data_IF_044721136869
#
_entry.id   IF_044721136869
#
_cell.length_a   1.000
_cell.length_b   1.000
_cell.length_c   1.000
_cell.angle_alpha   90.00
_cell.angle_beta   90.00
_cell.angle_gamma   90.00
#
_symmetry.space_group_name_H-M   'P 1'
#
loop_
_entity.id
_entity.type
_entity.pdbx_description
1 polymer ?
#
# COMPACT_ATOMS: atom_id res chain seq x y z
N UNK A 1 19.21 -4.32 -11.73
CA UNK A 1 18.58 -3.73 -12.77
C UNK A 1 17.49 -3.38 -12.22
N UNK A 2 17.40 -1.51 -12.37
CA UNK A 2 15.79 -0.91 -11.65
C UNK A 2 14.68 -1.26 -12.57
N UNK A 3 14.03 -1.68 -11.62
CA UNK A 3 12.99 -1.78 -11.74
C UNK A 3 11.93 -0.41 -12.07
N UNK A 4 11.18 -0.48 -13.24
CA UNK A 4 10.49 0.75 -13.26
C UNK A 4 8.49 0.52 -13.68
N UNK A 5 8.04 1.33 -13.22
CA UNK A 5 6.67 1.45 -12.87
C UNK A 5 5.97 0.63 -14.13
N UNK A 6 6.70 0.76 -15.56
CA UNK A 6 5.93 -0.09 -16.61
C UNK A 6 6.29 -1.20 -16.76
N UNK A 7 7.44 -1.56 -15.78
CA UNK A 7 8.40 -3.29 -15.61
C UNK A 7 6.91 -3.96 -14.91
N UNK A 8 6.81 -3.18 -13.79
CA UNK A 8 5.82 -3.38 -12.31
C UNK A 8 4.43 -3.97 -12.98
N UNK A 9 4.01 -2.88 -14.46
CA UNK A 9 2.17 -3.34 -14.47
C UNK A 9 2.57 -4.58 -15.63
N UNK A 10 3.73 -4.63 -16.53
CA UNK A 10 3.95 -5.86 -17.00
C UNK A 10 4.03 -6.95 -16.36
N UNK A 11 4.53 -7.44 -15.19
CA UNK A 11 4.49 -8.11 -14.13
C UNK A 11 3.47 -8.79 -13.57
N UNK A 12 2.58 -7.54 -13.29
CA UNK A 12 1.30 -7.44 -12.07
C UNK A 12 -0.25 -6.39 -13.20
N UNK A 13 -0.74 -7.10 -13.87
CA UNK A 13 -1.53 -5.89 -14.36
C UNK A 13 -2.70 -5.59 -13.44
N UNK A 14 -2.64 -5.56 -12.50
CA UNK A 14 -4.04 -5.57 -11.35
C UNK A 14 -2.98 -4.05 -10.71
N UNK A 15 -1.93 -3.59 -10.92
CA UNK A 15 -1.40 -2.28 -10.22
C UNK A 15 -1.53 -1.56 -11.19
N UNK A 16 -2.29 -2.27 -12.74
CA UNK A 16 -2.77 -0.62 -13.51
C UNK A 16 -4.01 -0.38 -13.25
N UNK A 17 -4.69 -1.23 -12.69
CA UNK A 17 -6.18 -0.72 -12.30
C UNK A 17 -5.99 -0.52 -10.69
N UNK A 18 -5.27 -0.95 -9.89
CA UNK A 18 -5.05 0.15 -8.50
C UNK A 18 -4.60 1.38 -9.18
N UNK A 19 -3.91 2.11 -9.79
CA UNK A 19 -4.10 2.70 -10.61
C UNK A 19 -5.15 3.88 -11.12
N UNK A 20 -5.89 2.81 -11.83
CA UNK A 20 -6.98 4.02 -12.39
C UNK A 20 -8.01 3.60 -10.51
N UNK A 21 -7.94 2.78 -10.35
CA UNK A 21 -9.01 3.27 -8.99
C UNK A 21 -8.35 4.31 -8.15
N UNK A 22 -7.01 4.74 -8.27
CA UNK A 22 -6.82 5.93 -7.38
C UNK A 22 -6.97 7.16 -7.68
N UNK A 23 -6.85 7.09 -9.82
CA UNK A 23 -7.22 8.84 -10.64
C UNK A 23 -8.54 8.20 -10.57
N UNK A 24 -9.28 7.86 -10.43
CA UNK A 24 -11.08 8.26 -9.95
C UNK A 24 -11.41 8.95 -8.52
N UNK A 25 -10.39 8.64 -7.56
CA UNK A 25 -10.15 9.26 -6.26
C UNK A 25 -9.93 10.58 -6.82
N UNK A 26 -8.96 10.63 -7.21
CA UNK A 26 -8.54 11.77 -7.32
C UNK A 26 -9.16 12.96 -8.67
N UNK A 27 -9.72 12.61 -9.76
CA UNK A 27 -10.14 13.19 -10.27
C UNK A 27 -11.94 13.26 -9.56
N UNK A 28 -12.11 12.62 -8.74
CA UNK A 28 -13.74 12.94 -7.86
C UNK A 28 -13.87 14.37 -6.92
N UNK A 29 -12.05 14.32 -6.72
CA UNK A 29 -11.93 15.63 -6.14
C UNK A 29 -11.86 17.51 -6.33
N UNK A 30 -12.47 18.34 -6.24
CA UNK A 30 -12.83 19.43 -6.80
C UNK A 30 -12.22 20.42 -6.48
N UNK A 31 -10.93 19.95 -5.78
CA UNK A 31 -10.30 21.37 -4.84
C UNK A 31 -11.17 21.96 -3.42
N UNK A 32 -12.21 21.82 -4.11
CA UNK A 32 -12.87 22.30 -2.74
C UNK A 32 -13.26 21.30 -1.63
N UNK A 33 -13.28 22.06 0.09
CA UNK A 33 -13.18 21.39 1.34
C UNK A 33 -12.26 20.65 1.26
N UNK A 34 -12.59 19.40 2.59
CA UNK A 34 -11.61 18.58 2.89
C UNK A 34 -11.36 17.48 2.07
N UNK A 35 -9.98 17.06 2.60
CA UNK A 35 -9.22 16.17 1.75
C UNK A 35 -8.32 15.66 2.16
N UNK A 36 -7.61 14.20 2.38
CA UNK A 36 -6.75 13.26 2.75
C UNK A 36 -6.10 12.77 2.50
N UNK A 37 -5.06 12.63 1.43
CA UNK A 37 -4.51 11.53 0.55
C UNK A 37 -3.94 10.76 1.59
N UNK A 38 -3.42 10.90 2.40
CA UNK A 38 -2.85 9.98 4.06
C UNK A 38 -4.09 8.53 4.24
N UNK A 39 -5.34 9.67 4.36
CA UNK A 39 -6.88 8.44 4.61
C UNK A 39 -6.76 7.39 3.86
N UNK A 40 -7.38 8.10 2.63
CA UNK A 40 -7.24 7.70 1.32
C UNK A 40 -6.16 6.30 0.59
N UNK A 41 -4.88 6.73 1.31
CA UNK A 41 -3.89 6.11 1.02
C UNK A 41 -3.86 4.47 1.73
N UNK A 42 -3.68 4.76 2.92
CA UNK A 42 -3.49 3.92 4.17
C UNK A 42 -4.79 3.28 4.51
N UNK A 43 -6.05 3.62 4.20
CA UNK A 43 -7.25 2.34 4.74
C UNK A 43 -7.67 2.06 3.15
N UNK A 44 -7.36 2.59 1.76
CA UNK A 44 -7.96 2.03 0.97
C UNK A 44 -6.65 1.46 0.01
N UNK A 45 -5.92 2.20 -0.36
CA UNK A 45 -4.65 2.12 -1.41
C UNK A 45 -3.74 1.02 -0.66
N UNK A 46 -2.85 1.60 0.01
CA UNK A 46 -1.83 0.63 0.54
C UNK A 46 -1.91 -1.08 1.35
N UNK A 47 -2.87 -1.24 1.86
CA UNK A 47 -3.15 -2.51 1.74
C UNK A 47 -3.67 -3.33 0.34
N UNK A 48 -3.84 -2.72 -0.38
CA UNK A 48 -4.10 -3.73 -2.10
C UNK A 48 -3.13 -3.81 -2.98
N UNK A 49 -1.65 -2.47 -2.50
CA UNK A 49 -0.42 -2.72 -2.84
C UNK A 49 -0.37 -2.96 -2.33
N UNK A 50 -0.24 -3.80 -1.19
CA UNK A 50 0.72 -4.98 -0.04
C UNK A 50 0.57 -6.31 -0.82
N UNK A 51 -1.06 -6.23 -1.44
CA UNK A 51 -1.49 -7.84 -2.17
C UNK A 51 -0.52 -7.95 -3.47
N UNK A 52 -0.43 -6.67 -4.15
CA UNK A 52 0.16 -7.03 -5.27
C UNK A 52 1.87 -7.06 -5.67
N UNK A 53 2.37 -6.07 -4.69
CA UNK A 53 3.60 -6.42 -4.92
C UNK A 53 4.50 -6.99 -3.45
N UNK A 54 3.47 -7.83 -3.08
CA UNK A 54 3.69 -8.51 -1.56
C UNK A 54 4.43 -7.20 -0.15
N UNK A 55 5.09 -7.67 0.71
CA UNK A 55 5.25 -7.22 1.69
C UNK A 55 7.11 -7.44 1.98
N UNK A 56 7.93 -6.72 1.33
CA UNK A 56 9.31 -6.95 1.99
C UNK A 56 9.35 -6.83 3.34
N UNK A 57 8.64 -5.61 3.71
CA UNK A 57 8.10 -5.14 5.24
C UNK A 57 7.45 -6.43 6.01
N UNK A 58 7.13 -7.46 5.56
CA UNK A 58 6.95 -8.47 6.78
C UNK A 58 7.93 -9.62 6.43
N UNK A 59 9.25 -9.76 5.90
CA UNK A 59 10.44 -11.11 5.30
C UNK A 59 11.55 -9.90 6.34
N UNK A 60 11.69 -8.95 6.89
CA UNK A 60 12.92 -8.91 8.01
C UNK A 60 11.67 -8.26 9.16
N UNK A 61 11.92 -9.28 10.08
CA UNK A 61 11.20 -8.93 11.42
C UNK A 61 12.82 -8.25 11.87
N UNK A 62 12.85 -7.17 12.06
CA UNK A 62 13.55 -6.11 12.63
C UNK A 62 13.06 -5.80 13.98
N UNK A 63 13.46 -7.29 14.80
CA UNK A 63 13.55 -6.79 16.40
C UNK A 63 13.01 -5.75 16.89
N UNK A 64 12.01 -4.86 16.81
CA UNK A 64 11.87 -3.77 17.50
C UNK A 64 10.77 -3.89 18.69
N UNK A 65 11.13 -3.98 19.99
CA UNK A 65 10.92 -4.14 20.91
C UNK A 65 9.57 -3.47 21.32
N UNK A 66 8.31 -4.33 21.53
CA UNK A 66 7.40 -3.91 22.47
C UNK A 66 6.98 -3.23 22.97
N UNK A 67 6.54 -1.92 22.36
CA UNK A 67 6.31 -0.91 23.35
C UNK A 67 4.70 -0.60 23.46
N UNK A 68 4.46 -1.48 24.88
CA UNK A 68 3.59 -1.22 25.44
C UNK A 68 1.87 -0.70 24.77
N UNK A 69 1.80 -0.45 24.08
CA UNK A 69 -0.19 -0.18 23.54
C UNK A 69 -0.20 0.08 22.00
N UNK A 70 -0.77 -1.51 21.90
CA UNK A 70 -1.63 -1.86 21.04
C UNK A 70 -2.60 -3.14 21.48
N UNK A 71 -3.95 -3.21 21.06
CA UNK A 71 -4.53 -3.98 22.02
C UNK A 71 -4.71 -5.06 22.25
N UNK A 72 -5.52 -6.05 22.87
CA UNK A 72 -5.34 -7.48 23.76
C UNK A 72 -4.99 -8.48 22.85
N UNK A 73 -3.83 -9.66 22.93
CA UNK A 73 -3.38 -10.53 22.23
C UNK A 73 -4.48 -11.18 21.98
N UNK A 74 -4.57 -11.19 20.11
CA UNK A 74 -4.99 -11.92 19.77
C UNK A 74 -5.24 -13.42 20.25
N UNK A 75 -6.11 -14.19 20.06
CA UNK A 75 -5.94 -15.15 20.72
C UNK A 75 -5.27 -16.17 19.59
N UNK A 76 -3.78 -16.75 19.82
CA UNK A 76 -3.18 -17.59 18.60
C UNK A 76 -3.37 -19.19 18.88
N UNK A 77 -4.56 -19.29 19.25
CA UNK A 77 -5.26 -20.99 18.95
C UNK A 77 -5.73 -20.24 17.43
N UNK A 78 -6.26 -19.53 17.23
CA UNK A 78 -6.86 -19.02 15.91
C UNK A 78 -6.09 -19.33 15.18
N UNK A 79 -6.08 -20.06 14.38
CA UNK A 79 -4.83 -19.89 12.49
C UNK A 79 -5.45 -18.67 12.17
N UNK A 80 -4.22 -17.38 12.02
CA UNK A 80 -5.03 -16.40 11.37
C UNK A 80 -4.53 -16.71 9.95
N UNK A 81 -5.90 -17.41 9.42
CA UNK A 81 -6.17 -17.26 8.34
C UNK A 81 -6.25 -16.11 7.38
N UNK A 82 -4.92 -15.80 7.30
CA UNK A 82 -4.24 -15.19 5.96
C UNK A 82 -4.53 -16.11 4.77
N UNK A 83 -5.58 -15.62 3.89
CA UNK A 83 -5.79 -16.47 2.71
C UNK A 83 -4.28 -16.56 1.94
N UNK A 84 -4.43 -17.89 1.98
CA UNK A 84 -3.28 -18.41 0.80
C UNK A 84 -3.00 -17.44 -0.08
N UNK A 85 -2.13 -16.70 -0.46
CA UNK A 85 -1.58 -15.66 -1.44
C UNK A 85 -0.16 -15.61 -1.72
N UNK A 86 0.48 -16.78 -1.73
CA UNK A 86 2.17 -16.31 -2.26
C UNK A 86 2.64 -17.35 -3.34
N UNK A 87 1.94 -17.95 -4.13
CA UNK A 87 2.83 -18.69 -4.90
C UNK A 87 2.75 -18.03 -6.50
N UNK A 88 2.30 -16.88 -6.93
CA UNK A 88 2.79 -16.67 -8.08
C UNK A 88 2.79 -14.98 -8.38
N UNK A 89 3.19 -14.63 -7.66
CA UNK A 89 3.59 -13.21 -7.94
C UNK A 89 5.11 -13.04 -8.13
N UNK A 90 5.47 -12.66 -9.27
CA UNK A 90 6.93 -12.47 -9.84
C UNK A 90 8.04 -12.24 -8.83
N UNK A 91 9.09 -13.16 -8.67
CA UNK A 91 9.59 -12.29 -7.55
C UNK A 91 11.02 -11.19 -7.70
N UNK A 92 10.62 -10.08 -8.91
CA UNK A 92 10.78 -8.98 -9.23
C UNK A 92 9.67 -8.09 -8.66
N UNK A 93 8.96 -8.51 -8.46
CA UNK A 93 7.92 -7.48 -7.36
C UNK A 93 8.06 -7.83 -5.88
N UNK A 94 8.52 -8.85 -5.66
CA UNK A 94 8.76 -9.22 -4.14
C UNK A 94 10.29 -8.29 -3.38
N UNK A 95 10.81 -7.30 -4.23
CA UNK A 95 11.77 -6.10 -3.67
C UNK A 95 11.12 -5.27 -3.02
N UNK A 96 12.34 -4.68 -2.46
CA UNK A 96 12.09 -3.04 -1.82
C UNK A 96 12.09 -2.21 -3.01
N UNK A 97 13.08 -2.12 -3.53
CA UNK A 97 12.92 -1.33 -5.03
C UNK A 97 11.28 -1.25 -5.78
N UNK A 98 11.12 -2.89 -5.85
CA UNK A 98 9.35 -2.76 -6.24
C UNK A 98 8.81 -2.13 -5.86
N UNK A 99 8.39 -2.03 -4.14
CA UNK A 99 7.69 -1.48 -3.29
C UNK A 99 7.71 0.23 -3.52
N UNK A 100 9.43 0.56 -3.46
CA UNK A 100 8.99 1.72 -3.54
C UNK A 100 8.67 2.10 -4.61
N UNK A 101 9.11 2.39 -5.59
CA UNK A 101 9.03 2.11 -7.03
C UNK A 101 6.78 2.41 -7.04
N UNK A 102 6.48 1.81 -7.10
CA UNK A 102 5.11 1.33 -6.92
C UNK A 102 4.13 2.11 -5.82
N UNK A 103 5.36 1.98 -4.76
CA UNK A 103 4.41 3.59 -3.31
C UNK A 103 4.59 4.76 -4.07
N UNK A 104 5.45 5.00 -3.95
CA UNK A 104 5.94 6.11 -4.41
C UNK A 104 4.94 6.94 -6.08
N UNK A 105 4.96 6.23 -6.70
CA UNK A 105 4.22 6.46 -7.93
C UNK A 105 2.79 6.19 -7.80
N UNK A 106 2.70 5.72 -7.29
CA UNK A 106 0.92 5.56 -6.83
C UNK A 106 0.42 6.54 -6.14
N UNK A 107 1.15 7.12 -4.73
CA UNK A 107 0.50 7.76 -3.72
C UNK A 107 0.76 9.51 -4.77
N UNK A 108 1.60 9.29 -5.38
CA UNK A 108 1.94 10.70 -6.24
C UNK A 108 0.74 11.23 -6.59
N UNK A 109 0.01 10.47 -7.50
CA UNK A 109 -1.46 10.40 -7.66
C UNK A 109 -2.33 11.12 -7.06
N UNK A 110 -2.12 10.99 -5.94
CA UNK A 110 -3.12 11.84 -4.90
C UNK A 110 -3.13 13.12 -4.92
N UNK A 111 -4.13 14.15 -4.92
CA UNK A 111 -4.30 15.18 -4.25
C UNK A 111 -3.64 15.84 -3.08
N UNK A 112 -3.30 16.68 -3.01
CA UNK A 112 -2.31 16.62 -1.59
C UNK A 112 -3.73 17.00 -0.29
N UNK A 113 -2.89 16.78 0.52
CA UNK A 113 -3.74 16.62 2.15
C UNK A 113 -4.39 18.55 2.08
N UNK A 114 -5.76 18.66 1.79
CA UNK A 114 -6.54 19.76 2.51
C UNK A 114 -7.36 19.79 3.91
N UNK A 115 -7.14 20.13 4.88
CA UNK A 115 -7.63 20.33 6.00
C UNK A 115 -7.36 21.82 6.67
N UNK A 116 -8.70 22.00 7.30
CA UNK A 116 -8.80 23.04 8.06
C UNK A 116 -8.07 23.67 9.25
N UNK A 117 -8.02 22.25 9.76
CA UNK A 117 -7.28 21.88 11.17
C UNK A 117 -6.06 21.29 10.69
N UNK A 118 -5.24 21.37 11.91
CA UNK A 118 -3.52 20.63 11.02
C UNK A 118 -3.02 19.01 11.59
N UNK A 119 -4.49 18.26 11.14
CA UNK A 119 -4.48 16.68 11.74
C UNK A 119 -4.49 16.00 10.77
N UNK A 120 -3.85 15.03 9.81
CA UNK A 120 -3.85 14.00 9.28
C UNK A 120 -3.75 12.61 9.74
#
# INVERSE_FOLDING_TARGET
>A
MNITWERLCELNPALVKLEADIKVVADADTGEGYFCANRHWYRTFKPRLWHEVGTFAGCVEEEKPVSDKWPEPLDLTQPFIFPERTWDVPPELLTHEAWNVAYEHLYELLPDCRHEDSIC
#
